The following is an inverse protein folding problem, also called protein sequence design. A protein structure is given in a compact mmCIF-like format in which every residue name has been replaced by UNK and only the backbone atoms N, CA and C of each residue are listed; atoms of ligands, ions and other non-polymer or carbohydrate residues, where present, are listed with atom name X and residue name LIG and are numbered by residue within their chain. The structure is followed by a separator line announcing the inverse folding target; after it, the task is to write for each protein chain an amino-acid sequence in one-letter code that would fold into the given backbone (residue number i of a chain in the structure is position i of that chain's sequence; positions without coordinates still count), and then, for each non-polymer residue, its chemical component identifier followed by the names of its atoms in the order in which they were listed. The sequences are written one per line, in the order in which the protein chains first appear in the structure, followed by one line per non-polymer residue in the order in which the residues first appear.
data_IF_137857530892
#
_entry.id   IF_137857530892
#
_cell.length_a   1.000
_cell.length_b   1.000
_cell.length_c   1.000
_cell.angle_alpha   90.00
_cell.angle_beta   90.00
_cell.angle_gamma   90.00
#
_symmetry.space_group_name_H-M   'P 1'
#
loop_
_entity.id
_entity.type
_entity.pdbx_description
1 polymer ?
#
# COMPACT_ATOMS: atom_id res chain seq x y z
N UNK A 1 -18.78 20.20 1.27
CA UNK A 1 -20.04 18.96 1.20
C UNK A 1 -18.75 18.67 -0.30
N UNK A 2 -18.43 17.26 -0.26
CA UNK A 2 -17.83 17.00 -0.83
C UNK A 2 -18.82 15.58 -2.21
N UNK A 3 -18.39 15.34 -3.12
CA UNK A 3 -19.32 14.23 -4.24
C UNK A 3 -18.89 12.75 -3.46
N UNK A 4 -19.87 12.34 -3.64
CA UNK A 4 -19.70 10.50 -3.23
C UNK A 4 -19.25 10.00 -4.79
N UNK A 5 -17.99 9.18 -4.92
CA UNK A 5 -17.42 8.99 -6.11
C UNK A 5 -17.46 7.58 -6.17
N UNK A 6 -17.98 6.84 -7.32
CA UNK A 6 -18.60 5.29 -7.22
C UNK A 6 -16.93 4.99 -7.29
N UNK A 7 -16.03 4.62 -6.44
CA UNK A 7 -14.90 4.01 -6.22
C UNK A 7 -15.11 2.39 -6.47
N UNK A 8 -13.95 2.27 -7.28
CA UNK A 8 -13.31 0.90 -7.92
C UNK A 8 -11.96 -0.01 -6.91
N UNK A 9 -10.72 1.52 -7.15
CA UNK A 9 -9.60 1.08 -6.20
C UNK A 9 -9.44 2.19 -5.64
N UNK A 10 -8.37 1.76 -4.35
CA UNK A 10 -7.64 2.37 -3.79
C UNK A 10 -5.95 2.48 -3.99
N UNK A 11 -5.28 3.03 -3.59
CA UNK A 11 -3.89 3.32 -4.13
C UNK A 11 -3.42 4.89 -3.41
N UNK A 12 -2.03 5.07 -3.29
CA UNK A 12 -1.37 6.13 -2.92
C UNK A 12 -0.28 5.92 -3.54
N UNK A 13 0.40 7.52 -3.82
CA UNK A 13 1.69 7.55 -4.50
C UNK A 13 2.73 8.65 -3.13
N UNK A 14 3.90 8.03 -3.00
CA UNK A 14 4.41 7.70 -1.54
C UNK A 14 5.83 8.73 -2.01
N UNK A 15 5.76 9.30 -1.36
CA UNK A 15 7.22 10.87 -1.27
C UNK A 15 7.83 10.82 0.12
N UNK A 16 9.14 11.49 -0.05
CA UNK A 16 10.03 11.96 0.92
C UNK A 16 10.79 13.13 0.85
N UNK A 17 10.23 13.85 1.80
CA UNK A 17 10.74 15.59 1.53
C UNK A 17 12.08 15.52 2.78
N UNK A 18 12.89 16.08 1.96
CA UNK A 18 14.39 16.72 2.94
C UNK A 18 14.40 17.82 3.98
N UNK A 19 13.08 18.74 4.08
CA UNK A 19 12.88 19.78 4.48
C UNK A 19 13.60 20.79 4.06
N UNK A 20 13.99 20.74 2.95
CA UNK A 20 15.39 21.62 2.08
C UNK A 20 14.19 22.35 1.10
N UNK A 21 13.36 21.62 0.63
CA UNK A 21 12.44 22.56 -0.47
C UNK A 21 13.16 21.45 -1.42
N UNK A 22 13.14 20.07 -1.41
CA UNK A 22 12.92 18.68 -2.49
C UNK A 22 12.25 17.98 -1.59
N UNK A 23 11.69 17.39 -2.50
CA UNK A 23 10.71 16.13 -2.48
C UNK A 23 10.97 15.11 -3.43
N UNK A 24 11.22 14.16 -3.53
CA UNK A 24 11.20 12.99 -4.07
C UNK A 24 10.39 11.60 -4.03
N UNK A 25 9.94 11.39 -5.30
CA UNK A 25 8.70 9.75 -5.24
C UNK A 25 9.52 9.08 -5.07
N UNK A 26 8.79 8.21 -3.93
CA UNK A 26 9.23 7.14 -3.25
C UNK A 26 8.67 5.86 -3.67
N UNK A 27 8.00 6.17 -4.40
CA UNK A 27 6.91 4.93 -5.01
C UNK A 27 5.38 4.59 -4.93
N UNK A 28 5.15 3.52 -5.58
CA UNK A 28 3.66 3.49 -5.45
C UNK A 28 3.09 2.69 -4.24
N UNK A 29 2.01 2.37 -3.60
CA UNK A 29 1.42 1.29 -3.00
C UNK A 29 0.18 1.28 -3.39
N UNK A 30 -0.60 0.17 -3.22
CA UNK A 30 -2.10 -0.20 -3.37
C UNK A 30 -2.64 -0.77 -1.95
N UNK A 31 -3.94 -0.40 -1.47
CA UNK A 31 -4.14 -1.18 -0.27
C UNK A 31 -5.87 -1.34 -0.71
N UNK A 32 -6.25 -2.08 0.39
CA UNK A 32 -7.56 -2.60 0.09
C UNK A 32 -8.36 -1.87 1.50
N UNK A 33 -9.38 -1.59 1.22
CA UNK A 33 -10.17 -1.13 2.37
C UNK A 33 -11.53 -1.94 2.66
N UNK A 34 -12.60 -2.18 3.57
CA UNK A 34 -13.70 -2.88 3.35
C UNK A 34 -14.79 -1.77 3.13
N UNK A 35 -16.08 -2.43 3.28
CA UNK A 35 -17.18 -1.63 2.69
C UNK A 35 -17.60 -0.15 3.40
N UNK A 36 -17.32 -0.08 4.46
CA UNK A 36 -16.71 1.24 5.13
C UNK A 36 -15.91 1.73 5.16
N UNK A 37 -14.87 1.59 4.25
CA UNK A 37 -13.43 2.41 4.06
C UNK A 37 -12.27 2.17 5.27
N UNK A 38 -12.74 1.00 5.90
CA UNK A 38 -11.40 0.90 6.95
C UNK A 38 -10.21 -0.24 6.07
N UNK A 39 -9.12 0.31 6.54
CA UNK A 39 -7.91 -0.36 6.09
C UNK A 39 -7.76 -1.50 6.42
N UNK A 40 -7.92 -2.61 5.28
CA UNK A 40 -6.95 -4.22 5.55
C UNK A 40 -5.96 -4.63 5.17
N UNK A 41 -5.08 -3.58 4.64
CA UNK A 41 -3.93 -4.07 4.10
C UNK A 41 -3.54 -3.68 2.63
N UNK A 42 -2.22 -3.68 2.24
CA UNK A 42 -1.58 -3.56 1.45
C UNK A 42 -1.52 -4.52 0.49
N UNK A 43 -1.32 -4.38 -0.91
CA UNK A 43 -1.11 -5.63 -1.87
C UNK A 43 0.60 -5.48 -1.71
N UNK A 44 1.36 -6.20 -1.64
CA UNK A 44 2.92 -6.18 -1.91
C UNK A 44 2.98 -6.30 -3.47
N UNK A 45 3.61 -5.49 -4.29
CA UNK A 45 3.43 -5.22 -5.21
C UNK A 45 4.57 -4.15 -5.80
N UNK A 46 5.48 -4.53 -7.04
CA UNK A 46 6.20 -3.54 -7.05
C UNK A 46 6.12 -2.30 -7.88
N UNK A 47 6.51 -1.31 -7.97
CA UNK A 47 6.35 0.04 -8.71
C UNK A 47 5.96 -0.85 -10.22
N UNK A 48 6.43 -1.01 -11.17
CA UNK A 48 6.52 -1.50 -12.28
C UNK A 48 4.95 -2.24 -12.45
N UNK A 49 4.76 -3.47 -11.54
CA UNK A 49 2.98 -4.05 -11.68
C UNK A 49 2.38 -3.25 -11.32
N UNK A 50 2.65 -2.14 -10.35
CA UNK A 50 1.51 -1.10 -10.19
C UNK A 50 0.77 -0.03 -11.46
N UNK A 51 1.57 0.56 -12.05
CA UNK A 51 2.02 1.16 -14.07
C UNK A 51 1.69 0.12 -14.39
N UNK A 52 1.75 -1.00 -14.70
CA UNK A 52 0.53 -2.13 -15.65
C UNK A 52 -0.68 -2.20 -15.20
N UNK A 53 -1.06 -2.06 -13.82
CA UNK A 53 -2.11 -2.65 -13.67
C UNK A 53 -3.01 -1.09 -13.42
N UNK A 54 -2.31 -0.23 -13.46
CA UNK A 54 -3.41 1.44 -13.41
C UNK A 54 -3.33 1.53 -15.02
N UNK A 55 -2.73 0.62 -15.98
CA UNK A 55 -3.04 0.79 -17.57
C UNK A 55 -4.77 -0.03 -17.77
N UNK A 56 -5.06 -0.70 -16.85
CA UNK A 56 -6.24 -0.71 -16.97
C UNK A 56 -7.50 0.09 -17.13
N UNK A 57 -7.12 1.13 -16.42
CA UNK A 57 -7.97 2.04 -16.10
C UNK A 57 -7.94 3.40 -16.53
N UNK A 58 -6.77 4.00 -16.81
CA UNK A 58 -6.16 5.18 -17.22
C UNK A 58 -5.28 5.05 -18.59
N UNK A 59 -4.79 5.94 -18.82
CA UNK A 59 -3.77 5.89 -20.39
C UNK A 59 -2.42 6.55 -18.90
N UNK A 60 -1.13 5.91 -19.33
CA UNK A 60 -0.35 5.99 -18.25
C UNK A 60 0.46 6.84 -18.46
N UNK A 61 0.61 8.08 -19.62
CA UNK A 61 0.76 9.14 -19.96
C UNK A 61 -0.29 10.12 -18.96
N UNK A 62 -1.38 10.19 -18.19
CA UNK A 62 -2.11 10.33 -17.70
C UNK A 62 -2.29 10.40 -16.09
N UNK A 63 -2.08 9.27 -15.95
CA UNK A 63 -0.92 9.10 -14.65
C UNK A 63 0.38 9.40 -14.63
N UNK A 64 1.06 9.26 -15.16
CA UNK A 64 2.35 9.98 -15.14
C UNK A 64 2.09 11.79 -14.66
N UNK A 65 1.51 12.37 -15.99
CA UNK A 65 1.14 13.40 -15.70
C UNK A 65 0.62 13.95 -14.11
N UNK A 66 -0.40 12.87 -13.23
CA UNK A 66 -0.85 13.45 -12.16
C UNK A 66 0.40 13.34 -11.54
N UNK A 67 1.40 12.36 -11.19
CA UNK A 67 2.28 12.14 -10.23
C UNK A 67 3.17 13.60 -10.08
N UNK A 68 3.61 13.83 -11.64
CA UNK A 68 4.79 15.15 -11.78
C UNK A 68 3.79 15.99 -11.03
N UNK A 69 2.35 16.13 -11.24
CA UNK A 69 1.66 17.42 -10.98
C UNK A 69 1.44 17.14 -9.30
N UNK A 70 1.39 16.50 -8.78
CA UNK A 70 1.87 16.16 -7.42
C UNK A 70 2.64 16.41 -6.56
N UNK A 71 3.55 15.88 -7.15
CA UNK A 71 5.22 15.79 -6.72
C UNK A 71 5.61 17.71 -6.13
N UNK A 72 5.39 18.04 -8.11
CA UNK A 72 5.33 19.79 -8.17
C UNK A 72 4.43 20.44 -6.60
N UNK A 73 3.34 20.01 -6.39
CA UNK A 73 2.46 20.94 -5.62
C UNK A 73 2.61 20.91 -4.29
N UNK A 74 2.69 19.07 -3.61
CA UNK A 74 3.68 18.92 -2.42
C UNK A 74 4.78 19.74 -2.47
N UNK A 75 5.99 19.67 -2.88
CA UNK A 75 6.94 20.11 -3.28
C UNK A 75 6.84 21.86 -2.80
N UNK A 76 6.13 22.35 -3.43
CA UNK A 76 5.59 23.81 -3.14
C UNK A 76 5.14 24.32 -1.60
N UNK A 77 4.43 23.26 -1.59
CA UNK A 77 3.37 23.57 0.03
C UNK A 77 3.95 22.86 1.12
N UNK A 78 5.00 22.01 1.19
CA UNK A 78 5.48 20.97 2.22
C UNK A 78 6.81 21.16 2.19
N UNK A 79 7.91 20.96 1.27
CA UNK A 79 9.23 20.71 1.57
C UNK A 79 9.84 21.37 1.76
N UNK A 80 9.85 22.97 2.38
CA UNK A 80 10.37 23.45 3.67
C UNK A 80 9.97 23.54 4.89
N UNK A 81 8.71 23.03 5.14
CA UNK A 81 7.93 23.03 6.23
C UNK A 81 7.92 21.41 6.96
N UNK A 82 8.24 20.56 6.12
CA UNK A 82 8.16 18.92 6.30
C UNK A 82 8.82 18.31 6.07
N UNK A 83 9.85 17.44 7.00
CA UNK A 83 11.04 16.68 6.09
C UNK A 83 10.55 14.84 7.18
N UNK A 84 10.45 14.25 5.92
CA UNK A 84 9.62 12.61 6.40
C UNK A 84 9.22 12.08 5.24
N UNK A 85 8.82 11.38 5.48
CA UNK A 85 7.41 10.73 4.22
C UNK A 85 6.61 10.86 4.74
N UNK A 86 6.08 10.85 2.88
CA UNK A 86 4.10 11.39 3.08
C UNK A 86 3.51 10.37 2.20
N UNK A 87 2.95 10.31 2.15
CA UNK A 87 1.67 9.76 1.19
C UNK A 87 0.10 10.22 1.09
N UNK A 88 -0.06 10.65 -0.97
CA UNK A 88 -1.13 10.82 -0.55
C UNK A 88 -2.38 9.82 -1.33
N UNK A 89 -3.16 9.57 -0.51
CA UNK A 89 -4.20 8.26 -0.99
C UNK A 89 -4.92 9.00 -2.26
N UNK A 90 -5.35 7.88 -3.19
CA UNK A 90 -5.99 7.99 -4.72
C UNK A 90 -7.03 7.06 -4.31
N UNK A 91 -8.19 7.26 -5.34
CA UNK A 91 -8.75 6.70 -5.60
C UNK A 91 -8.95 6.00 -7.48
N UNK A 92 -9.26 4.84 -8.22
CA UNK A 92 -9.93 5.08 -9.37
C UNK A 92 -11.01 5.33 -9.15
N UNK A 93 -12.12 5.90 -9.99
CA UNK A 93 -13.65 6.01 -9.71
C UNK A 93 -14.22 5.99 -11.22
N UNK A 94 -14.88 5.49 -11.21
CA UNK A 94 -16.14 5.13 -12.49
C UNK A 94 -16.94 6.01 -13.02
N UNK A 95 -17.00 6.68 -14.33
CA UNK A 95 -17.62 7.81 -14.94
C UNK A 95 -18.78 7.66 -15.26
N UNK A 96 -19.94 8.40 -15.10
CA UNK A 96 -20.97 7.86 -15.84
C UNK A 96 -20.90 8.58 -17.62
N UNK A 97 -19.97 9.54 -17.94
CA UNK A 97 -19.41 10.30 -18.92
C UNK A 97 -18.24 10.53 -19.53
N UNK A 98 -17.94 10.38 -21.25
CA UNK A 98 -16.23 9.66 -21.20
C UNK A 98 -16.00 8.82 -20.88
N UNK A 99 -14.33 8.99 -20.84
CA UNK A 99 -13.46 7.90 -20.51
C UNK A 99 -14.03 6.69 -19.57
N UNK A 100 -14.31 5.40 -19.42
CA UNK A 100 -15.21 4.84 -18.42
C UNK A 100 -14.20 4.94 -16.82
N UNK A 101 -13.44 5.43 -16.52
CA UNK A 101 -12.69 5.22 -15.10
C UNK A 101 -11.88 6.75 -15.09
N UNK A 102 -11.91 7.29 -13.93
CA UNK A 102 -10.81 8.53 -13.65
C UNK A 102 -10.43 8.10 -12.47
N UNK A 103 -8.97 9.12 -12.29
CA UNK A 103 -8.27 8.74 -10.65
C UNK A 103 -8.50 10.36 -10.19
N UNK A 104 -9.27 10.21 -8.82
CA UNK A 104 -9.55 10.82 -7.96
C UNK A 104 -7.78 10.90 -7.24
N UNK A 105 -7.09 12.28 -7.91
CA UNK A 105 -5.63 12.61 -7.56
C UNK A 105 -5.71 12.79 -5.84
N UNK A 106 -6.43 12.92 -4.97
CA UNK A 106 -6.45 13.48 -3.87
C UNK A 106 -7.68 13.43 -2.75
N UNK A 107 -7.34 11.95 -2.36
CA UNK A 107 -8.67 11.51 -1.13
C UNK A 107 -8.19 12.54 0.18
N UNK A 108 -6.62 11.89 0.81
CA UNK A 108 -5.71 12.39 1.65
C UNK A 108 -4.37 12.93 1.82
N UNK A 109 -3.94 13.69 2.24
CA UNK A 109 -2.47 13.73 2.34
C UNK A 109 -2.20 13.38 3.93
N UNK A 110 -1.38 12.10 4.03
CA UNK A 110 -0.85 11.60 5.48
C UNK A 110 1.07 11.93 5.87
N UNK A 111 0.93 13.21 6.23
CA UNK A 111 2.26 13.78 6.74
C UNK A 111 2.83 12.60 7.41
N UNK A 112 3.33 11.66 7.55
CA UNK A 112 3.47 10.73 8.62
C UNK A 112 4.10 9.58 7.69
N UNK A 113 5.39 8.40 8.08
CA UNK A 113 5.60 7.64 7.74
C UNK A 113 3.71 6.51 8.20
N UNK A 114 3.63 6.05 6.49
CA UNK A 114 2.12 5.31 6.64
C UNK A 114 2.39 3.92 6.17
N UNK A 115 1.57 3.30 5.99
CA UNK A 115 1.45 1.96 5.75
C UNK A 115 2.02 1.09 4.10
N UNK A 116 1.61 2.58 3.34
CA UNK A 116 2.19 2.26 2.29
C UNK A 116 3.55 2.18 1.88
N UNK A 117 3.94 3.25 2.83
CA UNK A 117 5.61 3.17 3.11
C UNK A 117 6.09 1.51 3.63
N UNK A 118 5.45 1.42 4.58
CA UNK A 118 5.94 0.18 4.93
C UNK A 118 5.63 -0.75 4.01
N UNK A 119 4.63 -1.39 2.75
CA UNK A 119 4.25 -2.13 2.30
C UNK A 119 5.47 -2.13 1.04
N UNK A 120 5.43 -0.83 0.68
CA UNK A 120 6.59 -0.75 -0.15
C UNK A 120 8.14 -0.95 -0.19
N UNK A 121 8.57 -0.71 1.21
CA UNK A 121 9.67 -1.16 2.09
C UNK A 121 9.92 -2.91 1.33
N UNK A 122 8.74 -3.46 2.39
CA UNK A 122 8.53 -4.70 2.11
C UNK A 122 8.71 -5.08 1.02
N UNK A 123 8.24 -4.91 -0.02
CA UNK A 123 8.20 -5.55 -1.59
C UNK A 123 9.33 -5.13 -1.93
N UNK A 124 9.97 -4.31 -1.75
CA UNK A 124 11.34 -3.95 -2.67
C UNK A 124 12.43 -4.93 -2.00
N UNK A 125 12.57 -4.35 -0.31
CA UNK A 125 13.85 -5.14 -0.27
C UNK A 125 12.99 -6.67 0.30
N UNK A 126 12.35 -7.46 0.71
CA UNK A 126 12.48 -8.30 1.61
C UNK A 126 11.68 -9.54 0.37
N UNK A 127 10.80 -9.02 -0.01
CA UNK A 127 10.01 -10.09 -1.36
C UNK A 127 11.14 -10.21 -2.53
N UNK A 128 10.50 -11.74 -2.92
CA UNK A 128 11.29 -11.92 -4.19
C UNK A 128 11.20 -11.26 -5.56
N UNK A 129 11.98 -10.49 -6.62
CA UNK A 129 11.32 -9.55 -7.77
C UNK A 129 10.21 -10.29 -8.03
N UNK A 130 9.27 -9.70 -8.53
CA UNK A 130 8.04 -10.28 -9.18
C UNK A 130 6.72 -11.08 -8.29
N UNK A 131 7.39 -11.49 -7.16
CA UNK A 131 6.53 -11.63 -6.36
C UNK A 131 5.47 -10.71 -5.89
N UNK A 132 4.42 -11.60 -5.44
CA UNK A 132 2.92 -10.87 -4.68
C UNK A 132 2.63 -11.15 -3.35
N UNK A 133 2.03 -10.43 -2.96
CA UNK A 133 1.43 -10.69 -1.35
C UNK A 133 0.87 -9.52 -0.79
N UNK A 134 0.46 -9.92 0.41
CA UNK A 134 -0.37 -8.86 1.23
C UNK A 134 0.06 -8.69 3.09
N UNK A 135 0.85 -7.24 2.79
CA UNK A 135 0.71 -6.81 4.36
C UNK A 135 -0.35 -6.53 5.02
N UNK A 136 -0.78 -6.86 6.17
CA UNK A 136 -1.64 -7.11 6.96
C UNK A 136 -1.81 -7.13 8.39
N UNK A 137 -3.07 -6.35 9.05
CA UNK A 137 -3.07 -6.01 10.33
C UNK A 137 -4.43 -6.62 10.80
N UNK A 138 -4.11 -7.55 11.28
CA UNK A 138 -5.75 -7.70 12.13
C UNK A 138 -5.61 -8.01 13.65
N UNK A 139 -7.23 -7.52 14.21
CA UNK A 139 -7.27 -7.58 15.39
C UNK A 139 -8.47 -8.95 15.61
N UNK A 140 -8.40 -8.68 16.62
CA UNK A 140 -8.72 -10.09 17.44
C UNK A 140 -9.96 -9.95 18.70
N UNK A 141 -11.12 -10.70 18.95
CA UNK A 141 -11.82 -10.47 20.05
C UNK A 141 -10.85 -11.00 21.34
N UNK A 142 -10.23 -11.93 21.02
CA UNK A 142 -9.35 -13.08 22.13
C UNK A 142 -8.38 -13.29 21.85
N UNK A 143 -7.34 -13.21 22.39
CA UNK A 143 -5.70 -13.67 22.36
C UNK A 143 -6.07 -15.22 21.60
N UNK A 144 -6.42 -15.98 22.23
CA UNK A 144 -6.71 -17.61 21.90
C UNK A 144 -7.15 -17.21 20.34
N UNK A 145 -8.18 -16.89 20.39
CA UNK A 145 -8.38 -16.67 18.68
C UNK A 145 -7.63 -16.19 17.75
N UNK A 146 -6.55 -15.39 18.15
CA UNK A 146 -5.34 -14.95 17.12
C UNK A 146 -4.31 -15.68 17.62
N UNK A 147 -4.01 -16.70 18.73
CA UNK A 147 -3.27 -18.15 18.56
C UNK A 147 -3.53 -18.92 17.65
N UNK A 148 -4.93 -19.17 17.46
CA UNK A 148 -5.42 -20.17 16.61
C UNK A 148 -5.26 -19.74 15.48
N UNK A 149 -5.54 -18.59 14.77
CA UNK A 149 -5.51 -18.12 13.68
C UNK A 149 -3.98 -18.28 13.57
N UNK A 150 -3.44 -17.65 13.96
CA UNK A 150 -1.65 -17.25 13.78
C UNK A 150 -0.82 -18.85 13.81
N UNK A 151 -1.77 -19.89 14.53
CA UNK A 151 -0.82 -21.29 14.34
C UNK A 151 -1.41 -21.62 12.69
N UNK A 152 -2.66 -21.96 12.36
CA UNK A 152 -3.69 -22.15 11.49
C UNK A 152 -2.92 -21.22 10.06
N UNK A 153 -2.00 -20.36 10.01
CA UNK A 153 -1.57 -19.60 9.01
C UNK A 153 -0.16 -20.37 8.97
N UNK A 154 0.17 -20.42 9.92
CA UNK A 154 1.60 -20.79 9.71
C UNK A 154 1.96 -22.50 8.73
N UNK A 155 0.33 -23.18 9.83
CA UNK A 155 0.86 -24.37 8.96
C UNK A 155 0.61 -24.43 7.54
N UNK A 156 -0.79 -23.61 7.33
CA UNK A 156 -1.30 -23.72 5.64
C UNK A 156 0.00 -22.85 4.90
N UNK A 157 0.66 -22.01 5.45
CA UNK A 157 1.55 -21.04 4.51
C UNK A 157 3.11 -20.91 4.92
N UNK A 158 3.45 -22.20 4.23
CA UNK A 158 4.65 -22.63 4.96
C UNK A 158 6.00 -21.19 4.74
N UNK A 159 7.03 -20.24 5.33
CA UNK A 159 7.37 -19.55 4.81
C UNK A 159 8.89 -20.17 3.94
N UNK A 160 8.93 -19.64 3.13
CA UNK A 160 10.10 -20.27 2.08
C UNK A 160 10.62 -18.44 1.55
N UNK A 161 12.10 -18.94 1.99
CA UNK A 161 12.94 -17.99 1.99
C UNK A 161 14.39 -18.31 0.76
N UNK A 162 14.90 -17.33 0.27
CA UNK A 162 15.79 -17.71 -0.28
C UNK A 162 16.45 -16.39 -0.66
N UNK A 163 18.04 -16.29 -0.28
CA UNK A 163 19.29 -15.32 -0.61
C UNK A 163 18.67 -13.91 0.08
N UNK A 164 18.01 -14.01 0.97
CA UNK A 164 17.36 -13.32 2.30
C UNK A 164 16.20 -12.76 1.76
N UNK A 165 15.35 -13.14 1.01
CA UNK A 165 14.12 -12.52 -0.01
C UNK A 165 12.65 -13.82 0.70
N UNK A 166 11.77 -13.49 1.03
CA UNK A 166 10.61 -13.89 1.44
C UNK A 166 10.08 -14.78 -0.64
N UNK A 167 10.35 -16.12 -0.72
CA UNK A 167 9.65 -16.09 -2.18
C UNK A 167 7.98 -16.53 -1.32
N UNK A 168 7.65 -17.13 -0.71
CA UNK A 168 6.14 -17.42 -0.54
C UNK A 168 5.77 -17.72 1.13
N UNK A 169 4.67 -17.77 1.43
CA UNK A 169 4.32 -18.38 2.91
C UNK A 169 4.41 -17.11 3.72
N UNK A 170 3.47 -17.29 4.82
CA UNK A 170 3.38 -16.27 6.29
C UNK A 170 4.42 -16.18 6.90
N UNK A 171 4.29 -15.44 7.03
CA UNK A 171 5.20 -13.89 7.67
C UNK A 171 5.20 -13.04 9.31
N UNK A 172 5.03 -13.38 10.23
CA UNK A 172 4.49 -12.36 11.22
C UNK A 172 5.58 -11.80 11.40
N UNK A 173 5.11 -10.19 10.96
CA UNK A 173 6.43 -8.96 11.40
C UNK A 173 6.39 -8.59 13.15
N UNK A 174 5.51 -9.38 13.82
CA UNK A 174 5.79 -8.71 15.19
C UNK A 174 5.28 -10.23 16.31
N UNK A 175 6.26 -10.22 16.89
CA UNK A 175 5.78 -11.29 18.22
C UNK A 175 4.14 -11.74 18.77
N UNK A 176 3.34 -12.73 18.33
CA UNK A 176 2.49 -13.43 19.29
C UNK A 176 2.66 -13.57 21.09
N UNK A 177 1.96 -12.72 21.63
CA UNK A 177 2.37 -13.22 22.78
C UNK A 177 0.81 -12.93 23.57
N UNK A 178 0.83 -13.37 25.03
CA UNK A 178 -0.24 -13.57 25.54
C UNK A 178 -1.35 -13.05 25.89
N UNK A 179 -0.41 -11.49 25.49
CA UNK A 179 -1.56 -9.72 25.77
C UNK A 179 -1.64 -9.48 24.51
N UNK A 180 -1.30 -10.48 23.50
CA UNK A 180 -1.22 -9.45 21.98
C UNK A 180 -3.00 -10.11 21.59
N UNK A 181 -3.47 -8.97 20.86
CA UNK A 181 -4.87 -8.82 20.07
C UNK A 181 -4.89 -8.52 18.96
N UNK A 182 -3.68 -8.12 18.25
CA UNK A 182 -3.24 -7.55 16.92
C UNK A 182 -2.19 -8.69 16.93
N UNK A 183 -1.97 -8.65 15.39
CA UNK A 183 -1.40 -9.08 14.62
C UNK A 183 -0.53 -8.59 13.54
N UNK A 184 0.56 -7.87 12.80
CA UNK A 184 1.07 -7.45 11.70
C UNK A 184 1.62 -8.63 11.14
N UNK A 185 1.53 -8.92 9.74
CA UNK A 185 2.10 -9.82 9.13
C UNK A 185 2.24 -9.66 7.58
N UNK A 186 2.83 -10.74 7.09
CA UNK A 186 2.92 -10.83 5.38
C UNK A 186 2.56 -11.85 4.85
N UNK A 187 1.78 -12.17 3.68
CA UNK A 187 1.54 -13.40 3.06
C UNK A 187 2.15 -13.15 1.75
N UNK A 188 2.61 -14.18 1.33
CA UNK A 188 3.55 -14.51 0.10
C UNK A 188 2.92 -15.51 -0.89
N UNK A 189 2.03 -15.08 -1.64
CA UNK A 189 1.49 -16.13 -3.16
C UNK A 189 3.19 -17.19 -3.86
N UNK A 190 3.55 -17.87 -3.84
CA UNK A 190 4.54 -18.35 -5.17
C UNK A 190 4.30 -17.71 -6.72
N UNK A 191 5.28 -17.02 -7.06
CA UNK A 191 5.24 -16.69 -8.29
C UNK A 191 5.02 -18.11 -9.07
N UNK A 192 4.40 -18.23 -10.11
CA UNK A 192 4.11 -19.36 -11.30
C UNK A 192 5.25 -19.21 -12.15
#
# INVERSE_FOLDING_TARGET
MEPIFDKVEDFAMEFYSDGRGKLLFVGYSRFVTDDKGAYRGNILTSDGQVEEWIQQYVPFEAFVRIRNMMQKALETSYATSYMGFLGVDMMVCRQKEGHPYAINPHVEINLRMNMGIVSHVLSDHFIVPGGEGRFSIDCFPTHEALMERHEQDAQSYPLVVKDGRVVSGYLPLVPVTPKSRYRAFVCVTAAE
#
